data_IF_820606893168
#
_entry.id   IF_820606893168
#
_cell.length_a   1.000
_cell.length_b   1.000
_cell.length_c   1.000
_cell.angle_alpha   90.00
_cell.angle_beta   90.00
_cell.angle_gamma   90.00
#
_symmetry.space_group_name_H-M   'P 1'
#
loop_
_entity.id
_entity.type
_entity.pdbx_description
1 polymer ?
#
# COMPACT_ATOMS: atom_id res chain seq x y z
N UNK A 1 48.96 32.16 15.73
CA UNK A 1 48.35 31.06 15.11
C UNK A 1 47.11 30.74 16.15
N UNK A 2 46.79 30.51 17.14
CA UNK A 2 45.33 30.20 17.46
C UNK A 2 44.57 31.34 17.57
N UNK A 3 44.21 32.28 16.87
CA UNK A 3 43.43 32.92 16.40
C UNK A 3 42.71 31.96 14.65
N UNK A 4 43.83 31.56 14.00
CA UNK A 4 43.70 30.76 12.88
C UNK A 4 42.87 29.63 13.03
N UNK A 5 43.43 28.91 14.30
CA UNK A 5 42.90 27.46 14.49
C UNK A 5 40.96 27.74 15.19
N UNK A 6 40.84 29.14 15.65
CA UNK A 6 39.62 28.74 15.98
C UNK A 6 38.84 29.04 14.89
N UNK A 7 39.25 30.02 13.99
CA UNK A 7 38.12 30.54 12.90
C UNK A 7 38.14 29.17 12.18
N UNK A 8 38.91 28.40 11.43
CA UNK A 8 39.04 26.83 10.76
C UNK A 8 38.23 26.08 11.76
N UNK A 9 38.44 26.17 13.10
CA UNK A 9 37.34 24.80 13.68
C UNK A 9 35.55 26.04 13.77
N UNK A 10 35.45 26.88 13.35
CA UNK A 10 34.25 27.39 13.45
C UNK A 10 33.73 27.72 11.75
N UNK A 11 34.82 27.61 10.61
CA UNK A 11 34.08 26.94 9.32
C UNK A 11 33.89 25.45 9.56
N UNK A 12 34.61 24.48 9.89
CA UNK A 12 33.87 23.29 9.68
C UNK A 12 33.03 23.13 10.25
N UNK A 13 32.78 23.87 11.80
CA UNK A 13 31.47 23.30 12.00
C UNK A 13 30.17 23.93 11.35
N UNK A 14 30.52 24.89 10.61
CA UNK A 14 29.63 25.90 10.02
C UNK A 14 29.11 24.87 8.65
N UNK A 15 30.15 24.14 8.07
CA UNK A 15 30.16 23.68 7.41
C UNK A 15 29.44 22.26 6.99
N UNK A 16 29.63 21.70 8.67
CA UNK A 16 29.40 20.06 8.31
C UNK A 16 27.44 20.29 9.12
N UNK A 17 27.22 21.52 9.69
CA UNK A 17 25.66 22.29 9.99
C UNK A 17 25.14 22.12 8.63
N UNK A 18 25.63 22.83 8.38
CA UNK A 18 24.56 23.00 6.75
C UNK A 18 24.42 21.88 5.78
N UNK A 19 25.64 21.06 5.59
CA UNK A 19 25.68 19.59 4.92
C UNK A 19 24.35 18.56 5.40
N UNK A 20 24.75 18.98 6.73
CA UNK A 20 23.60 17.73 7.30
C UNK A 20 22.64 18.34 7.08
N UNK A 21 22.20 19.94 7.44
CA UNK A 21 20.69 20.58 7.32
C UNK A 21 20.25 20.26 5.73
N UNK A 22 20.90 20.19 4.90
CA UNK A 22 20.93 20.09 3.59
C UNK A 22 20.78 18.61 3.55
N UNK A 23 21.00 17.44 3.84
CA UNK A 23 20.90 16.32 3.67
C UNK A 23 19.26 15.74 4.27
N UNK A 24 19.43 16.40 5.71
CA UNK A 24 18.10 16.13 5.84
C UNK A 24 16.93 16.97 5.60
N UNK A 25 17.04 18.19 5.04
CA UNK A 25 16.01 18.79 4.07
C UNK A 25 15.81 17.89 2.67
N UNK A 26 16.50 17.28 2.06
CA UNK A 26 16.46 16.21 1.03
C UNK A 26 15.59 14.79 1.34
N UNK A 27 16.11 14.22 2.54
CA UNK A 27 15.40 13.32 2.85
C UNK A 27 14.13 13.56 2.81
N UNK A 28 13.48 14.10 4.10
CA UNK A 28 12.02 14.59 3.92
C UNK A 28 11.47 15.09 3.38
N UNK A 29 11.89 15.90 2.20
CA UNK A 29 11.08 16.24 0.75
C UNK A 29 10.91 15.07 0.42
N UNK A 30 11.64 13.93 0.10
CA UNK A 30 12.25 13.05 -0.38
C UNK A 30 10.72 11.65 0.09
N UNK A 31 10.51 11.46 1.33
CA UNK A 31 9.70 10.83 2.51
C UNK A 31 7.97 11.80 2.00
N UNK A 32 8.10 13.04 1.99
CA UNK A 32 6.98 13.60 1.72
C UNK A 32 6.20 12.86 0.04
N UNK A 33 7.09 13.24 -0.75
CA UNK A 33 6.70 13.47 -2.01
C UNK A 33 6.47 11.85 -2.08
N UNK A 34 7.35 10.89 -1.63
CA UNK A 34 6.70 9.74 -2.02
C UNK A 34 5.53 9.01 -0.62
N UNK A 35 4.92 10.06 -0.29
CA UNK A 35 4.03 9.50 1.15
C UNK A 35 2.50 9.94 0.04
N UNK A 36 2.80 11.22 -0.07
CA UNK A 36 2.02 11.91 -1.05
C UNK A 36 1.60 10.91 -2.64
N UNK A 37 2.77 10.58 -3.37
CA UNK A 37 2.50 9.81 -4.56
C UNK A 37 1.89 8.19 -3.74
N UNK A 38 2.20 7.74 -2.97
CA UNK A 38 1.57 6.41 -2.19
C UNK A 38 0.30 6.51 -2.08
N UNK A 39 -0.14 8.13 -1.40
CA UNK A 39 -1.60 7.91 -1.03
C UNK A 39 -2.56 8.47 -2.59
N UNK A 40 -1.77 8.98 -3.49
CA UNK A 40 -3.19 8.99 -4.61
C UNK A 40 -2.88 7.69 -5.39
N UNK A 41 -1.86 7.15 -5.40
CA UNK A 41 -1.83 5.58 -6.44
C UNK A 41 -2.93 4.66 -5.33
N UNK A 42 -2.63 4.58 -4.00
CA UNK A 42 -3.69 3.76 -2.97
C UNK A 42 -4.79 4.11 -3.66
N UNK A 43 -5.44 5.18 -3.47
CA UNK A 43 -6.71 5.67 -3.57
C UNK A 43 -7.15 5.35 -5.61
N UNK A 44 -6.68 5.64 -6.20
CA UNK A 44 -6.73 5.65 -7.63
C UNK A 44 -6.77 3.77 -7.62
N UNK A 45 -6.01 3.16 -6.84
CA UNK A 45 -5.79 1.74 -7.36
C UNK A 45 -7.55 1.07 -6.67
N UNK A 46 -7.77 1.91 -5.27
CA UNK A 46 -9.11 1.33 -4.52
C UNK A 46 -10.22 1.59 -5.39
N UNK A 47 -10.64 2.50 -5.97
CA UNK A 47 -11.05 3.25 -6.64
C UNK A 47 -11.51 2.64 -8.51
N UNK A 48 -10.35 2.09 -9.15
CA UNK A 48 -10.41 1.16 -10.28
C UNK A 48 -11.13 -0.26 -9.41
N UNK A 49 -10.28 -0.74 -8.74
CA UNK A 49 -10.77 -1.72 -8.23
C UNK A 49 -12.45 -2.11 -7.75
N UNK A 50 -12.88 -0.86 -7.39
CA UNK A 50 -14.17 -1.04 -7.11
C UNK A 50 -15.14 -0.90 -8.21
N UNK A 51 -14.76 -0.11 -9.10
CA UNK A 51 -15.81 -0.05 -10.13
C UNK A 51 -15.29 -1.12 -11.33
N UNK A 52 -14.88 -1.57 -11.30
CA UNK A 52 -13.76 -3.33 -12.25
C UNK A 52 -14.99 -4.30 -11.02
N UNK A 53 -14.86 -4.08 -10.19
CA UNK A 53 -15.41 -5.45 -9.44
C UNK A 53 -17.33 -4.96 -9.41
N UNK A 54 -17.80 -3.92 -8.99
CA UNK A 54 -19.06 -3.91 -9.62
C UNK A 54 -19.78 -3.17 -10.97
N UNK A 55 -19.28 -3.11 -11.62
CA UNK A 55 -19.53 -3.53 -12.93
C UNK A 55 -19.40 -5.24 -13.63
N UNK A 56 -18.29 -5.67 -13.31
CA UNK A 56 -18.40 -6.88 -13.40
C UNK A 56 -19.41 -7.64 -12.31
N UNK A 57 -20.06 -7.55 -11.70
CA UNK A 57 -20.91 -7.80 -10.47
C UNK A 57 -22.41 -7.74 -11.01
N UNK A 58 -22.46 -6.37 -11.74
CA UNK A 58 -23.39 -6.01 -13.00
C UNK A 58 -23.86 -7.03 -14.01
N UNK A 59 -22.90 -7.03 -14.55
CA UNK A 59 -22.39 -7.95 -15.69
C UNK A 59 -22.95 -9.32 -15.74
N UNK A 60 -22.81 -9.68 -14.73
CA UNK A 60 -22.71 -11.47 -14.08
C UNK A 60 -24.13 -11.72 -13.64
N UNK A 61 -24.84 -10.36 -13.56
CA UNK A 61 -26.43 -10.43 -12.59
C UNK A 61 -27.30 -11.78 -13.28
N UNK A 62 -27.33 -10.92 -14.55
CA UNK A 62 -28.27 -12.68 -15.18
C UNK A 62 -27.87 -13.76 -15.36
N UNK A 63 -26.35 -14.26 -15.39
CA UNK A 63 -25.91 -15.00 -15.18
C UNK A 63 -26.10 -16.18 -14.02
N UNK A 64 -26.23 -15.37 -12.95
CA UNK A 64 -26.41 -15.86 -12.10
C UNK A 64 -27.84 -16.12 -11.24
N UNK A 65 -28.70 -15.62 -12.45
CA UNK A 65 -29.91 -15.82 -12.24
C UNK A 65 -30.27 -17.24 -12.82
N UNK A 66 -29.64 -17.13 -14.47
CA UNK A 66 -29.58 -18.13 -14.98
C UNK A 66 -29.25 -19.56 -13.90
N UNK A 67 -28.14 -19.47 -13.52
CA UNK A 67 -27.68 -20.71 -12.58
C UNK A 67 -28.88 -21.17 -11.65
N UNK A 68 -29.55 -19.31 -11.21
CA UNK A 68 -30.53 -20.33 -9.85
C UNK A 68 -31.68 -21.10 -11.01
N UNK A 69 -32.43 -21.15 -11.84
CA UNK A 69 -33.06 -21.30 -12.41
C UNK A 69 -32.72 -23.03 -13.22
N UNK A 70 -31.74 -23.14 -13.19
CA UNK A 70 -30.72 -24.43 -13.56
C UNK A 70 -30.83 -25.17 -11.92
N UNK A 71 -31.29 -25.04 -10.93
CA UNK A 71 -31.23 -25.10 -10.06
C UNK A 71 -29.80 -24.88 -9.06
N UNK A 72 -29.49 -23.97 -9.24
CA UNK A 72 -27.95 -23.89 -7.74
C UNK A 72 -28.08 -23.12 -7.21
N UNK A 73 -28.07 -23.59 -5.74
CA UNK A 73 -28.35 -23.15 -4.70
C UNK A 73 -27.92 -21.85 -4.43
N UNK A 74 -28.43 -20.97 -3.75
CA UNK A 74 -27.65 -19.68 -2.80
C UNK A 74 -26.43 -19.89 -2.64
N UNK A 75 -26.09 -20.41 -1.31
CA UNK A 75 -24.53 -20.87 -1.31
C UNK A 75 -23.83 -21.54 -2.24
N UNK A 76 -24.05 -21.59 -3.27
CA UNK A 76 -23.12 -22.50 -4.49
C UNK A 76 -22.54 -20.67 -5.13
N UNK A 77 -23.65 -19.84 -5.32
CA UNK A 77 -23.51 -18.96 -6.11
C UNK A 77 -22.60 -17.52 -5.02
N UNK A 78 -22.82 -17.95 -4.07
CA UNK A 78 -22.44 -17.13 -2.42
C UNK A 78 -21.06 -17.33 -2.40
N UNK A 79 -20.74 -18.94 -3.06
CA UNK A 79 -19.15 -18.93 -2.59
C UNK A 79 -18.17 -19.06 -4.14
N UNK A 80 -19.08 -18.98 -4.99
CA UNK A 80 -18.67 -18.58 -6.53
C UNK A 80 -18.07 -16.98 -6.30
N UNK A 81 -18.97 -16.14 -6.02
CA UNK A 81 -18.89 -14.57 -5.76
C UNK A 81 -18.13 -14.58 -4.82
N UNK A 82 -17.48 -15.26 -4.11
CA UNK A 82 -16.56 -14.86 -3.01
C UNK A 82 -15.41 -15.36 -3.12
N UNK A 83 -15.16 -16.55 -4.29
CA UNK A 83 -13.46 -17.00 -4.67
C UNK A 83 -13.42 -16.07 -5.89
N UNK A 84 -14.43 -15.20 -6.21
CA UNK A 84 -13.85 -14.67 -7.65
C UNK A 84 -13.49 -13.20 -7.16
N UNK A 85 -13.82 -12.63 -6.12
CA UNK A 85 -13.33 -11.55 -5.56
C UNK A 85 -12.59 -11.74 -4.92
N UNK A 86 -12.23 -12.66 -4.26
CA UNK A 86 -11.00 -13.48 -3.53
C UNK A 86 -9.46 -13.22 -4.55
N UNK A 87 -9.47 -13.56 -5.74
CA UNK A 87 -9.15 -13.63 -6.08
C UNK A 87 -8.03 -12.53 -6.82
N UNK A 88 -9.10 -11.88 -7.42
CA UNK A 88 -8.92 -10.34 -7.44
C UNK A 88 -8.25 -9.68 -6.70
N UNK A 89 -8.73 -9.58 -5.68
CA UNK A 89 -8.42 -8.68 -4.49
C UNK A 89 -6.84 -9.50 -3.91
N UNK A 90 -6.47 -11.06 -3.85
CA UNK A 90 -5.64 -11.49 -3.33
C UNK A 90 -4.41 -11.19 -4.16
N UNK A 91 -4.34 -11.44 -5.67
CA UNK A 91 -3.67 -11.97 -6.26
C UNK A 91 -3.04 -10.62 -6.36
N UNK A 92 -3.10 -9.13 -6.63
CA UNK A 92 -3.05 -7.64 -6.65
C UNK A 92 -1.77 -7.92 -5.09
N UNK A 93 -2.14 -8.16 -3.94
CA UNK A 93 -1.88 -7.67 -2.83
C UNK A 93 -0.69 -8.84 -2.47
N UNK A 94 -0.83 -9.90 -2.83
CA UNK A 94 0.59 -11.34 -2.96
C UNK A 94 1.62 -10.83 -3.95
N UNK A 95 1.32 -9.87 -5.05
CA UNK A 95 2.29 -9.18 -5.98
C UNK A 95 2.97 -8.27 -5.19
N UNK A 96 2.15 -7.34 -4.45
CA UNK A 96 2.73 -6.31 -4.13
C UNK A 96 3.61 -6.51 -2.74
N UNK A 97 3.09 -6.97 -1.79
CA UNK A 97 3.98 -7.47 -0.85
C UNK A 97 5.49 -8.90 -1.08
N UNK A 98 5.14 -8.99 -1.69
CA UNK A 98 6.41 -9.78 -2.75
C UNK A 98 7.49 -8.69 -3.51
N UNK A 99 6.70 -7.65 -3.74
CA UNK A 99 7.53 -6.45 -4.38
C UNK A 99 8.45 -5.61 -3.58
N UNK A 100 7.13 -5.69 -2.15
CA UNK A 100 7.63 -4.85 -1.07
C UNK A 100 8.63 -5.30 -0.09
N UNK A 101 8.93 -6.35 -0.05
CA UNK A 101 9.61 -7.65 0.50
C UNK A 101 10.95 -6.69 0.13
N UNK A 102 11.50 -7.08 -1.53
CA UNK A 102 12.51 -7.32 -1.68
C UNK A 102 13.07 -5.56 -2.05
N UNK A 103 11.95 -4.58 -2.00
CA UNK A 103 12.67 -3.29 -2.11
C UNK A 103 12.69 -3.04 -0.77
N UNK A 104 12.33 -3.49 0.32
CA UNK A 104 12.80 -3.32 1.91
C UNK A 104 13.89 -4.01 2.26
N UNK A 105 14.29 -4.80 1.79
CA UNK A 105 15.69 -5.58 1.80
C UNK A 105 16.83 -4.78 1.45
N UNK A 106 16.50 -4.12 0.11
CA UNK A 106 17.89 -2.99 -0.30
C UNK A 106 17.72 -1.63 0.23
N UNK A 107 16.82 -1.57 0.65
CA UNK A 107 16.49 0.21 0.97
C UNK A 107 16.66 -0.10 2.79
N UNK A 108 16.74 -1.05 3.18
CA UNK A 108 17.08 -1.44 4.68
C UNK A 108 18.54 -2.04 4.45
N UNK A 109 19.21 -2.36 3.72
CA UNK A 109 20.70 -2.39 3.50
C UNK A 109 21.55 -0.59 3.33
N UNK A 110 20.89 -0.11 2.56
CA UNK A 110 21.25 1.62 2.36
C UNK A 110 21.05 2.36 4.09
N UNK A 111 19.79 1.94 4.17
CA UNK A 111 19.73 2.38 5.68
C UNK A 111 20.77 2.06 6.94
N UNK A 112 20.99 0.86 6.73
CA UNK A 112 22.14 0.52 8.11
C UNK A 112 23.37 1.38 7.58
N UNK A 113 23.62 1.37 6.07
CA UNK A 113 24.77 2.11 6.51
C UNK A 113 24.74 3.94 7.06
N UNK A 114 23.42 4.31 6.78
CA UNK A 114 23.78 5.67 7.14
C UNK A 114 23.22 6.08 8.23
N UNK A 115 22.46 5.09 9.05
CA UNK A 115 21.98 5.10 10.68
C UNK A 115 21.73 4.06 11.37
N UNK A 116 21.44 3.44 12.43
CA UNK A 116 21.17 2.63 12.92
C UNK A 116 19.67 2.63 13.19
N UNK A 117 19.01 2.15 12.81
CA UNK A 117 17.32 2.97 12.59
C UNK A 117 16.56 1.26 12.64
N UNK A 118 15.62 1.27 13.72
CA UNK A 118 14.97 0.39 13.86
C UNK A 118 14.11 0.25 13.25
N UNK A 119 14.03 -0.15 11.71
CA UNK A 119 13.15 0.37 10.72
C UNK A 119 11.46 -1.07 10.79
N UNK A 120 12.06 -2.10 11.63
CA UNK A 120 11.23 -2.94 11.77
C UNK A 120 9.96 -2.90 12.61
N UNK A 121 10.01 -2.45 13.03
CA UNK A 121 8.82 -2.04 14.34
C UNK A 121 7.67 -1.18 13.38
N UNK A 122 8.03 0.02 12.95
CA UNK A 122 7.33 0.89 11.49
C UNK A 122 7.00 0.32 10.73
N UNK A 123 7.94 -0.97 10.22
CA UNK A 123 6.79 -1.82 8.52
C UNK A 123 6.23 -2.72 9.70
N UNK A 124 6.29 -3.24 10.76
CA UNK A 124 5.17 -3.95 11.06
C UNK A 124 4.18 -3.28 11.23
N UNK A 125 3.31 -1.91 11.72
CA UNK A 125 2.26 -1.33 11.92
C UNK A 125 2.02 -0.55 10.40
N UNK A 126 2.81 -0.76 9.81
CA UNK A 126 2.73 -0.06 8.63
C UNK A 126 1.82 -1.21 7.65
N UNK A 127 2.22 -2.05 8.00
CA UNK A 127 2.23 -3.47 7.30
C UNK A 127 0.58 -3.95 7.82
N UNK A 128 0.14 -4.06 8.95
CA UNK A 128 -0.83 -3.91 9.77
C UNK A 128 -2.16 -3.44 9.28
N UNK A 129 -1.84 -1.71 8.93
CA UNK A 129 -2.40 -0.54 8.54
C UNK A 129 -2.71 -0.97 6.89
N UNK A 130 -2.08 -0.74 6.40
CA UNK A 130 -2.55 -1.57 4.98
C UNK A 130 -3.83 -2.81 4.98
N UNK A 131 -3.06 -4.06 5.57
CA UNK A 131 -4.24 -5.18 6.04
C UNK A 131 -5.48 -4.49 6.56
N UNK A 132 -5.80 -3.71 7.06
CA UNK A 132 -7.13 -3.37 7.74
C UNK A 132 -7.60 -2.80 6.61
N UNK A 133 -7.14 -1.25 6.13
CA UNK A 133 -7.49 -0.80 5.35
C UNK A 133 -8.06 -1.79 3.80
N UNK A 134 -7.07 -2.74 3.36
CA UNK A 134 -7.57 -3.48 2.10
C UNK A 134 -8.44 -4.47 2.42
N UNK A 135 -8.77 -4.99 3.65
CA UNK A 135 -9.53 -6.43 4.10
C UNK A 135 -10.97 -5.11 4.37
N UNK A 136 -10.79 -4.07 4.68
CA UNK A 136 -12.15 -3.44 5.16
C UNK A 136 -12.70 -3.10 3.74
N UNK A 137 -12.20 -2.79 2.74
CA UNK A 137 -12.14 -2.67 1.62
C UNK A 137 -12.98 -3.91 0.50
N UNK A 138 -11.92 -4.96 0.92
CA UNK A 138 -12.74 -6.34 0.81
C UNK A 138 -14.04 -6.69 0.68
N UNK A 139 -14.12 -6.20 2.19
CA UNK A 139 -15.64 -6.92 2.74
C UNK A 139 -16.60 -5.92 2.61
N UNK A 140 -16.48 -4.73 1.95
CA UNK A 140 -17.30 -3.77 1.76
C UNK A 140 -17.43 -4.20 -0.19
N UNK A 141 -16.47 -4.61 -0.68
CA UNK A 141 -16.96 -4.88 -2.33
C UNK A 141 -17.85 -6.28 -2.13
N UNK A 142 -17.73 -6.92 -1.29
CA UNK A 142 -17.98 -8.41 -0.99
C UNK A 142 -19.63 -7.89 -0.95
N UNK A 143 -20.24 -7.47 -0.11
CA UNK A 143 -20.91 -6.80 0.81
C UNK A 143 -22.32 -6.26 -0.71
N UNK A 144 -21.87 -5.83 -1.21
CA UNK A 144 -21.99 -4.50 -2.39
C UNK A 144 -22.49 -5.56 -3.66
N UNK A 145 -20.79 -6.77 -4.05
CA UNK A 145 -21.67 -7.06 -5.05
C UNK A 145 -22.47 -7.94 -4.59
N UNK A 146 -22.75 -9.25 -3.66
CA UNK A 146 -23.46 -9.88 -2.84
C UNK A 146 -24.90 -9.73 -2.83
N UNK A 147 -25.13 -7.96 -2.76
CA UNK A 147 -26.34 -7.55 -3.26
C UNK A 147 -26.95 -6.83 -4.07
N UNK A 148 -26.11 -6.85 -4.95
CA UNK A 148 -26.18 -6.68 -6.76
C UNK A 148 -27.10 -7.68 -7.14
N UNK A 149 -26.15 -8.88 -6.81
CA UNK A 149 -26.74 -10.14 -7.61
C UNK A 149 -27.35 -10.91 -7.06
N UNK A 150 -28.48 -10.59 -5.60
CA UNK A 150 -29.35 -11.10 -5.41
C UNK A 150 -30.58 -10.08 -5.21
N UNK A 151 -30.64 -8.68 -6.05
CA UNK A 151 -31.81 -7.83 -6.73
C UNK A 151 -31.81 -8.20 -7.88
#
# INVERSE_FOLDING_TARGET
VRSMRLINSDLYMVTRIDMVTQSLGLKVMLIYVGLYLGIIFAISSVTILAITELSTSSDNKERYKILRELGASDKMINRALFTQISIIFILPLVVALFHAFFGLTEINSLLKMMADIQVGKSLFWTSVFIVVIYGGYFVATYKISKRIIKD
#
